data_IF_580283353269
#
_entry.id   IF_580283353269
#
_cell.length_a   1.000
_cell.length_b   1.000
_cell.length_c   1.000
_cell.angle_alpha   90.00
_cell.angle_beta   90.00
_cell.angle_gamma   90.00
#
_symmetry.space_group_name_H-M   'P 1'
#
loop_
_entity.id
_entity.type
_entity.pdbx_description
1 polymer ?
#
# COMPACT_ATOMS: atom_id res chain seq x y z
N UNK A 1 -32.67 6.13 4.06
CA UNK A 1 -32.99 5.72 3.26
C UNK A 1 -34.16 4.69 3.63
N UNK A 2 -34.72 4.09 2.51
CA UNK A 2 -36.26 3.60 2.60
C UNK A 2 -36.12 2.07 2.42
N UNK A 3 -34.94 1.36 1.81
CA UNK A 3 -34.46 -0.09 1.80
C UNK A 3 -32.69 0.10 1.98
N UNK A 4 -32.92 -1.34 2.43
CA UNK A 4 -30.80 -1.38 2.56
C UNK A 4 -31.11 -2.97 1.93
N UNK A 5 -30.52 -3.36 1.10
CA UNK A 5 -30.08 -5.24 0.82
C UNK A 5 -28.20 -5.40 1.07
N UNK A 6 -27.86 -6.10 1.63
CA UNK A 6 -26.80 -6.81 2.15
C UNK A 6 -26.45 -7.92 1.61
N UNK A 7 -25.06 -7.17 0.58
CA UNK A 7 -25.05 -8.79 -0.33
C UNK A 7 -23.64 -9.01 0.03
N UNK A 8 -22.37 -10.20 -0.38
CA UNK A 8 -21.45 -10.67 -0.59
C UNK A 8 -20.50 -10.35 -1.59
N UNK A 9 -19.73 -9.73 -2.15
CA UNK A 9 -19.00 -9.36 -3.47
C UNK A 9 -17.99 -10.69 -3.68
N UNK A 10 -17.72 -10.39 -5.13
CA UNK A 10 -16.70 -11.70 -5.04
C UNK A 10 -15.04 -11.59 -4.49
N UNK A 11 -14.88 -10.62 -3.37
CA UNK A 11 -13.85 -10.56 -2.68
C UNK A 11 -14.44 -9.97 -0.75
N UNK A 12 -14.38 -11.60 -0.81
CA UNK A 12 -15.28 -11.84 0.56
C UNK A 12 -15.49 -10.45 1.74
N UNK A 13 -16.60 -9.35 0.90
CA UNK A 13 -16.87 -8.45 1.99
C UNK A 13 -17.84 -8.14 1.74
N UNK A 14 -18.94 -7.90 2.67
CA UNK A 14 -20.37 -7.30 2.92
C UNK A 14 -20.23 -5.91 2.08
N UNK A 15 -21.56 -5.55 1.34
CA UNK A 15 -21.60 -4.63 0.73
C UNK A 15 -23.17 -4.40 0.78
N UNK A 16 -23.06 -2.81 1.11
CA UNK A 16 -24.69 -2.33 1.21
C UNK A 16 -25.05 -1.82 0.03
N UNK A 17 -26.37 -2.38 -0.28
CA UNK A 17 -26.87 -1.35 -1.38
C UNK A 17 -27.97 -0.38 -0.52
N UNK A 18 -27.97 1.02 -0.92
CA UNK A 18 -28.62 1.60 -0.37
C UNK A 18 -29.77 2.23 -1.04
N UNK A 19 -31.01 2.60 -0.87
CA UNK A 19 -31.87 2.94 -1.89
C UNK A 19 -32.54 4.36 -1.21
N UNK A 20 -32.62 5.28 -1.62
CA UNK A 20 -33.53 6.69 -1.18
C UNK A 20 -34.83 6.63 -1.70
N UNK A 21 -35.10 7.59 -1.45
CA UNK A 21 -37.19 7.27 -1.05
C UNK A 21 -37.20 8.24 -2.94
N UNK A 22 -36.30 8.58 -3.41
CA UNK A 22 -36.50 9.20 -4.91
C UNK A 22 -36.14 7.59 -5.92
N UNK A 23 -36.12 6.41 -5.24
CA UNK A 23 -35.54 4.97 -5.90
C UNK A 23 -34.13 5.07 -6.73
N UNK A 24 -33.16 6.19 -6.20
CA UNK A 24 -32.03 6.19 -6.61
C UNK A 24 -31.33 5.53 -5.57
N UNK A 25 -30.04 4.83 -6.21
CA UNK A 25 -29.21 3.74 -5.55
C UNK A 25 -27.93 4.33 -5.24
N UNK A 26 -27.29 3.93 -4.04
CA UNK A 26 -26.09 3.95 -4.22
C UNK A 26 -25.62 2.72 -3.29
N UNK A 27 -24.17 2.61 -2.91
CA UNK A 27 -23.77 1.28 -2.49
C UNK A 27 -22.44 1.90 -1.46
N UNK A 28 -22.22 1.36 -0.50
CA UNK A 28 -20.88 1.27 0.69
C UNK A 28 -20.55 -0.09 0.98
N UNK A 29 -19.51 -0.16 1.79
CA UNK A 29 -19.12 -1.24 2.33
C UNK A 29 -19.73 -1.55 3.54
N UNK A 30 -20.55 -2.86 3.93
CA UNK A 30 -21.30 -2.90 5.33
C UNK A 30 -20.63 -2.09 6.43
N UNK A 31 -19.54 -2.57 6.68
CA UNK A 31 -18.30 -2.23 7.55
C UNK A 31 -18.53 -0.37 7.72
N UNK A 32 -18.37 0.55 6.45
CA UNK A 32 -18.40 1.57 6.73
C UNK A 32 -20.07 2.05 6.92
N UNK A 33 -20.51 1.68 6.42
CA UNK A 33 -21.89 1.88 6.69
C UNK A 33 -22.61 1.49 8.48
N UNK A 34 -22.18 0.51 8.84
CA UNK A 34 -21.90 0.27 10.57
C UNK A 34 -21.52 1.53 11.67
N UNK A 35 -19.93 1.82 11.14
CA UNK A 35 -19.44 2.76 11.38
C UNK A 35 -20.05 3.88 11.23
N UNK A 36 -20.53 4.57 10.41
CA UNK A 36 -21.18 5.49 9.84
C UNK A 36 -22.65 5.73 10.65
N UNK A 37 -23.24 4.67 11.40
CA UNK A 37 -24.40 4.87 12.15
C UNK A 37 -23.74 5.02 13.33
N UNK A 38 -22.65 4.00 14.09
CA UNK A 38 -22.10 4.20 15.23
C UNK A 38 -21.82 5.90 15.74
N UNK A 39 -21.00 6.32 15.11
CA UNK A 39 -20.80 7.60 15.22
C UNK A 39 -21.77 8.35 14.95
N UNK A 40 -22.94 8.35 13.84
CA UNK A 40 -23.86 9.21 14.16
C UNK A 40 -23.32 9.90 12.85
N UNK A 41 -23.08 9.73 12.16
CA UNK A 41 -22.44 10.87 10.85
C UNK A 41 -21.43 9.79 9.66
N UNK A 42 -21.60 10.60 8.79
CA UNK A 42 -20.79 9.60 7.11
C UNK A 42 -19.42 9.97 7.53
N UNK A 43 -18.60 9.42 7.09
CA UNK A 43 -17.21 9.00 7.23
C UNK A 43 -17.16 9.65 6.02
N UNK A 44 -16.15 10.52 6.19
CA UNK A 44 -15.15 11.69 4.56
C UNK A 44 -14.29 10.63 3.91
N UNK A 45 -14.74 10.93 2.41
CA UNK A 45 -13.75 10.16 1.40
C UNK A 45 -12.17 9.85 1.82
N UNK A 46 -11.39 10.22 2.91
CA UNK A 46 -10.25 9.93 3.12
C UNK A 46 -10.19 9.08 4.72
N UNK A 47 -11.16 9.03 5.49
CA UNK A 47 -11.16 7.60 6.28
C UNK A 47 -11.69 6.49 5.78
N UNK A 48 -10.89 5.95 5.63
CA UNK A 48 -11.45 4.53 5.45
C UNK A 48 -11.16 3.50 6.15
N UNK A 49 -12.68 2.21 6.02
CA UNK A 49 -12.26 1.56 7.15
C UNK A 49 -11.91 0.49 7.16
N UNK A 50 -11.09 -0.38 7.93
CA UNK A 50 -10.14 -1.45 8.05
C UNK A 50 -10.57 -2.16 9.60
N UNK A 51 -10.46 -3.52 9.17
CA UNK A 51 -10.84 -4.71 10.00
C UNK A 51 -9.37 -4.75 10.98
N UNK A 52 -9.42 -5.01 11.77
CA UNK A 52 -8.40 -4.91 13.11
C UNK A 52 -7.99 -6.23 13.11
N UNK A 53 -8.47 -7.17 13.28
CA UNK A 53 -7.85 -8.66 12.63
C UNK A 53 -7.65 -8.78 11.56
N UNK A 54 -8.27 -8.18 10.43
CA UNK A 54 -8.01 -8.53 8.85
C UNK A 54 -8.96 -9.16 7.98
N UNK A 55 -10.10 -9.94 9.10
CA UNK A 55 -11.40 -10.76 8.45
C UNK A 55 -11.75 -9.65 8.19
N UNK A 56 -12.28 -9.53 6.81
CA UNK A 56 -13.31 -9.06 6.13
C UNK A 56 -14.79 -8.83 6.15
N UNK A 57 -14.99 -10.24 7.16
CA UNK A 57 -16.04 -10.53 7.30
C UNK A 57 -16.95 -10.45 9.11
N UNK A 58 -15.59 -10.02 9.52
CA UNK A 58 -15.99 -9.71 10.95
C UNK A 58 -16.58 -8.16 11.20
N UNK A 59 -17.74 -7.93 10.67
CA UNK A 59 -18.15 -6.37 10.87
C UNK A 59 -18.66 -6.24 11.67
N UNK A 60 -18.26 -6.71 13.20
CA UNK A 60 -18.66 -6.60 14.47
C UNK A 60 -17.45 -4.86 14.94
N UNK A 61 -18.35 -4.05 15.41
CA UNK A 61 -17.91 -2.73 15.49
C UNK A 61 -16.74 -2.22 16.18
N UNK A 62 -16.45 -3.64 17.17
CA UNK A 62 -15.48 -3.27 17.87
C UNK A 62 -13.76 -3.88 17.24
N UNK A 63 -14.22 -4.40 15.97
CA UNK A 63 -13.26 -5.19 15.60
C UNK A 63 -13.02 -4.15 14.25
N UNK A 64 -13.76 -3.22 13.97
CA UNK A 64 -13.49 -2.06 12.79
C UNK A 64 -12.40 -0.97 13.41
N UNK A 65 -12.06 -0.24 12.87
CA UNK A 65 -11.03 1.01 13.09
C UNK A 65 -11.11 1.87 11.72
N UNK A 66 -10.92 3.29 11.65
CA UNK A 66 -10.92 3.93 10.64
C UNK A 66 -9.27 4.91 10.51
N UNK A 67 -9.13 4.18 9.55
CA UNK A 67 -7.76 4.90 8.68
C UNK A 67 -7.30 5.31 7.86
N UNK A 68 -6.65 6.77 8.03
CA UNK A 68 -6.23 7.40 6.89
C UNK A 68 -5.64 5.94 5.92
N UNK A 69 -5.34 6.66 4.45
CA UNK A 69 -4.89 5.47 3.15
C UNK A 69 -3.44 5.53 3.83
N UNK A 70 -2.50 6.28 4.04
CA UNK A 70 -1.16 6.26 5.17
C UNK A 70 -1.02 5.50 5.69
N UNK A 71 -1.91 5.33 7.07
CA UNK A 71 -1.94 4.41 7.92
C UNK A 71 -2.24 2.95 7.49
N UNK A 72 -2.98 2.60 6.48
CA UNK A 72 -3.21 1.26 6.54
C UNK A 72 -2.49 0.92 5.11
N UNK A 73 -1.21 1.72 4.46
CA UNK A 73 -0.25 1.23 3.40
C UNK A 73 0.46 1.01 4.95
N UNK A 74 0.92 1.55 6.12
CA UNK A 74 1.69 1.47 7.21
C UNK A 74 1.35 0.03 7.98
N UNK A 75 0.14 0.12 8.39
CA UNK A 75 -0.32 -1.41 9.23
C UNK A 75 0.17 -3.20 8.26
N UNK A 76 0.14 -2.17 6.78
CA UNK A 76 -0.24 -3.89 5.92
C UNK A 76 1.28 -4.13 5.76
N UNK A 77 2.46 -3.08 5.90
CA UNK A 77 4.07 -2.87 5.64
C UNK A 77 4.28 -3.75 7.01
N UNK A 78 3.90 -3.28 8.19
CA UNK A 78 4.22 -4.12 9.72
C UNK A 78 3.54 -5.51 9.68
N UNK A 79 2.98 -5.82 8.78
CA UNK A 79 2.22 -6.56 8.99
C UNK A 79 2.58 -8.28 7.98
N UNK A 80 3.54 -7.35 7.00
CA UNK A 80 4.22 -8.48 5.88
C UNK A 80 5.34 -8.48 6.25
N UNK A 81 6.29 -8.03 7.74
CA UNK A 81 7.23 -7.43 7.98
C UNK A 81 8.25 -7.40 6.69
N UNK A 82 7.40 -6.07 6.01
CA UNK A 82 8.36 -5.64 4.65
C UNK A 82 9.21 -4.37 5.42
N UNK A 83 9.00 -3.76 6.41
CA UNK A 83 10.26 -2.62 6.89
C UNK A 83 11.26 -3.14 5.76
N UNK A 84 11.61 -1.69 5.14
CA UNK A 84 12.48 -2.24 4.19
C UNK A 84 14.03 -1.70 4.36
N UNK A 85 14.20 -3.24 4.74
CA UNK A 85 16.31 -3.71 5.40
C UNK A 85 16.66 -2.47 4.46
N UNK A 86 17.32 -2.34 4.98
CA UNK A 86 18.79 -1.67 4.27
C UNK A 86 19.67 -2.90 3.70
N UNK A 87 20.13 -2.72 2.73
CA UNK A 87 21.27 -3.35 2.38
C UNK A 87 22.53 -2.65 2.02
N UNK A 88 23.99 -3.09 2.22
CA UNK A 88 25.13 -2.95 2.44
C UNK A 88 25.49 -3.04 0.72
N UNK A 89 26.28 -2.44 0.30
CA UNK A 89 26.42 -2.73 -1.16
C UNK A 89 27.99 -1.67 -1.12
N UNK A 90 28.95 -2.68 -1.25
CA UNK A 90 30.58 -1.90 -2.20
C UNK A 90 29.98 -1.45 -3.90
N UNK A 91 30.91 -0.28 -4.15
CA UNK A 91 30.23 0.69 -4.84
C UNK A 91 31.55 0.32 -6.03
N UNK A 92 31.59 -0.50 -6.98
CA UNK A 92 32.61 -0.85 -8.23
C UNK A 92 33.25 0.80 -9.17
N UNK A 93 33.17 1.71 -8.10
CA UNK A 93 34.10 2.57 -8.91
C UNK A 93 35.13 3.07 -7.51
N UNK A 94 34.51 3.19 -6.66
CA UNK A 94 35.48 4.01 -5.61
C UNK A 94 35.57 2.47 -4.41
N UNK A 95 35.03 1.30 -4.68
CA UNK A 95 35.12 0.19 -3.47
C UNK A 95 34.82 0.79 -2.10
N UNK A 96 34.12 2.18 -1.84
CA UNK A 96 33.71 2.19 -0.46
C UNK A 96 32.26 0.95 -0.21
N UNK A 97 31.94 0.89 0.87
CA UNK A 97 30.97 0.24 1.43
C UNK A 97 30.12 1.75 1.02
N UNK A 98 28.71 0.95 1.25
CA UNK A 98 27.52 2.03 0.88
C UNK A 98 26.37 1.80 1.75
N UNK A 99 25.27 1.97 2.36
CA UNK A 99 23.98 1.77 2.78
C UNK A 99 23.16 2.00 2.21
N UNK A 100 22.13 1.06 1.29
CA UNK A 100 20.64 2.00 0.72
C UNK A 100 19.83 0.93 0.92
N UNK A 101 18.27 1.42 0.99
CA UNK A 101 17.08 1.13 1.36
C UNK A 101 16.72 -0.02 0.27
N UNK A 102 16.71 -1.70 0.26
CA UNK A 102 16.61 -2.64 -0.44
C UNK A 102 15.80 -2.33 -1.66
N UNK A 103 14.57 -1.92 -1.56
CA UNK A 103 13.85 -1.38 -2.69
C UNK A 103 14.21 -0.20 -3.79
N UNK A 104 14.91 0.54 -3.17
CA UNK A 104 15.80 1.72 -4.15
C UNK A 104 16.85 0.62 -5.07
N UNK A 105 17.19 -0.29 -4.56
CA UNK A 105 18.62 -0.92 -5.22
C UNK A 105 17.76 -2.47 -6.22
N UNK A 106 16.87 -2.84 -5.63
CA UNK A 106 16.54 -4.46 -6.00
C UNK A 106 15.92 -4.59 -7.24
N UNK A 107 15.00 -3.25 -7.94
CA UNK A 107 15.00 -3.25 -9.54
C UNK A 107 15.82 -2.86 -10.32
N UNK A 108 16.83 -2.34 -9.76
CA UNK A 108 17.87 -2.66 -10.56
C UNK A 108 18.92 -3.89 -10.51
N UNK A 109 19.31 -4.20 -9.74
CA UNK A 109 19.92 -5.77 -9.50
C UNK A 109 19.40 -7.01 -10.16
N UNK A 110 18.27 -6.86 -10.35
CA UNK A 110 17.03 -7.98 -11.18
C UNK A 110 17.33 -7.40 -12.82
N UNK A 111 17.57 -5.93 -12.80
CA UNK A 111 18.35 -5.96 -14.44
C UNK A 111 19.80 -6.25 -14.89
N UNK A 112 20.30 -6.91 -13.75
CA UNK A 112 21.56 -6.84 -14.08
C UNK A 112 22.42 -5.41 -14.04
N UNK A 113 21.71 -4.34 -13.40
CA UNK A 113 22.32 -3.38 -12.71
C UNK A 113 22.95 -3.01 -11.79
N UNK A 114 24.31 -2.36 -11.36
CA UNK A 114 25.35 -2.07 -10.42
C UNK A 114 24.60 -1.27 -9.53
N UNK A 115 24.54 -0.66 -8.56
CA UNK A 115 23.90 0.24 -7.59
C UNK A 115 25.42 1.33 -7.39
N UNK A 116 25.55 2.49 -7.38
CA UNK A 116 26.78 3.14 -6.73
C UNK A 116 26.55 3.92 -5.64
N UNK A 117 27.49 4.34 -4.90
CA UNK A 117 27.65 5.01 -3.60
C UNK A 117 26.79 6.85 -3.93
N UNK A 118 27.23 7.02 -5.04
CA UNK A 118 26.76 8.23 -5.49
C UNK A 118 26.60 8.66 -7.02
N UNK A 119 25.53 9.97 -6.82
CA UNK A 119 25.83 10.31 -8.41
C UNK A 119 26.97 10.74 -9.10
N UNK A 120 27.99 11.23 -8.54
CA UNK A 120 29.10 10.91 -9.53
C UNK A 120 29.46 9.69 -9.56
N UNK A 121 29.91 8.89 -8.66
CA UNK A 121 30.32 7.05 -9.51
C UNK A 121 29.19 6.80 -10.00
N UNK A 122 27.98 7.28 -10.24
CA UNK A 122 27.01 6.50 -10.87
C UNK A 122 27.15 7.22 -12.19
N UNK A 123 27.46 8.48 -12.35
CA UNK A 123 28.38 9.01 -14.05
C UNK A 123 29.59 8.33 -14.40
N UNK A 124 30.22 8.08 -13.77
CA UNK A 124 31.25 7.33 -14.13
C UNK A 124 31.25 5.92 -14.42
N UNK A 125 30.11 5.19 -13.49
CA UNK A 125 29.78 3.97 -14.05
C UNK A 125 29.36 3.61 -15.68
N UNK A 126 28.22 4.79 -15.62
CA UNK A 126 27.76 4.97 -16.70
C UNK A 126 28.77 4.53 -18.03
N UNK A 127 29.33 5.71 -18.26
CA UNK A 127 30.72 6.11 -19.03
C UNK A 127 31.16 4.60 -18.93
N UNK A 128 31.62 3.87 -18.35
CA UNK A 128 32.57 2.90 -18.05
C UNK A 128 31.62 1.65 -19.10
N UNK A 129 30.11 1.39 -18.57
CA UNK A 129 29.50 0.52 -19.28
C UNK A 129 29.22 0.35 -20.20
N UNK A 130 29.22 1.71 -20.96
CA UNK A 130 28.46 2.39 -22.38
C UNK A 130 29.54 2.18 -23.70
N UNK A 131 30.93 1.96 -23.11
CA UNK A 131 31.71 1.96 -24.38
C UNK A 131 32.07 0.40 -24.72
N UNK A 132 31.35 0.93 -26.04
CA UNK A 132 31.99 -0.73 -26.79
C UNK A 132 33.38 -1.51 -26.76
N UNK A 133 33.79 -2.68 -25.88
CA UNK A 133 34.90 -3.18 -25.90
C UNK A 133 35.11 -3.16 -27.58
N UNK A 134 35.76 -2.13 -28.42
CA UNK A 134 36.73 -2.28 -29.55
C UNK A 134 37.99 -3.04 -28.87
N UNK A 135 38.08 -3.88 -29.09
CA UNK A 135 39.12 -5.16 -29.29
C UNK A 135 39.28 -5.36 -31.36
#
# INVERSE_FOLDING_TARGET
FKACYVNINKEPRRVVLLVNFNNEKTSTSYARYLLSCELGRFLNKDEHVDHINGDKLDDRVENLQILSQKENNLKRIKELNLETKDIELICPVCNKMFTKKRKNVITKLNRGKTPTCSRQCGGKWSHRTSTPSHS
#
